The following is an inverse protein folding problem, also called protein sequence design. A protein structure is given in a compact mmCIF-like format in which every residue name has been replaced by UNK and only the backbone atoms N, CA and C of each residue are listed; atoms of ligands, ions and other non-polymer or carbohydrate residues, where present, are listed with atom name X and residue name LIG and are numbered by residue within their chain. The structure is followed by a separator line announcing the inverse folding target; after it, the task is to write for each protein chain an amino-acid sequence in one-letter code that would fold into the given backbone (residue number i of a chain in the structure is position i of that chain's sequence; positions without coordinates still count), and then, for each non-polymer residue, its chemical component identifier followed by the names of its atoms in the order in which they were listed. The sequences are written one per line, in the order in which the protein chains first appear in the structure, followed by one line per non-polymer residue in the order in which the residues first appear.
data_IF_921857961691
#
_entry.id   IF_921857961691
#
_cell.length_a   1.000
_cell.length_b   1.000
_cell.length_c   1.000
_cell.angle_alpha   90.00
_cell.angle_beta   90.00
_cell.angle_gamma   90.00
#
_symmetry.space_group_name_H-M   'P 1'
#
loop_
_entity.id
_entity.type
_entity.pdbx_description
1 polymer ?
#
# COMPACT_ATOMS: atom_id res chain seq x y z
N UNK A 1 -19.77 -12.31 22.50
CA UNK A 1 -18.43 -13.25 22.88
C UNK A 1 -17.82 -13.71 21.61
N UNK A 2 -17.39 -14.02 21.02
CA UNK A 2 -16.26 -15.16 20.21
C UNK A 2 -15.24 -15.56 20.56
N UNK A 3 -15.37 -16.16 21.72
CA UNK A 3 -14.46 -16.89 22.38
C UNK A 3 -13.93 -18.25 22.03
N UNK A 4 -12.56 -18.31 21.37
CA UNK A 4 -12.07 -19.73 21.41
C UNK A 4 -11.82 -20.19 19.79
N UNK A 5 -13.08 -20.08 19.39
CA UNK A 5 -13.33 -20.54 17.35
C UNK A 5 -12.87 -19.85 16.95
N UNK A 6 -12.56 -18.23 17.10
CA UNK A 6 -12.11 -17.23 15.78
C UNK A 6 -10.84 -17.29 15.39
N UNK A 7 -10.20 -17.59 16.89
CA UNK A 7 -8.31 -17.99 16.94
C UNK A 7 -7.96 -19.06 16.63
N UNK A 8 -8.81 -20.06 15.93
CA UNK A 8 -7.92 -20.85 15.00
C UNK A 8 -7.56 -20.64 13.49
N UNK A 9 -8.32 -19.24 12.95
CA UNK A 9 -8.93 -19.45 11.77
C UNK A 9 -7.86 -18.00 11.01
N UNK A 10 -8.11 -17.34 12.26
CA UNK A 10 -6.57 -15.40 12.28
C UNK A 10 -5.64 -16.14 13.15
N UNK A 11 -4.59 -16.33 12.78
CA UNK A 11 -3.35 -17.41 13.38
C UNK A 11 -2.40 -15.56 13.49
N UNK A 12 -1.65 -15.93 14.38
CA UNK A 12 -0.54 -15.23 14.43
C UNK A 12 0.79 -15.13 12.90
N UNK A 13 1.39 -14.37 12.77
CA UNK A 13 2.05 -14.62 10.85
C UNK A 13 3.11 -15.44 11.23
N UNK A 14 3.73 -16.07 10.60
CA UNK A 14 5.33 -16.96 10.65
C UNK A 14 5.96 -16.12 11.24
N UNK A 15 7.08 -16.27 11.43
CA UNK A 15 8.05 -15.48 11.78
C UNK A 15 9.08 -15.39 10.98
N UNK A 16 9.25 -16.78 10.08
CA UNK A 16 9.64 -16.29 8.33
C UNK A 16 9.80 -15.29 7.77
N UNK A 17 10.61 -14.85 7.14
CA UNK A 17 10.30 -13.54 5.92
C UNK A 17 9.71 -14.11 4.83
N UNK A 18 8.14 -13.15 5.10
CA UNK A 18 7.46 -13.41 3.59
C UNK A 18 7.92 -13.43 2.03
N UNK A 19 7.56 -14.53 1.48
CA UNK A 19 8.14 -14.57 0.54
C UNK A 19 8.09 -13.35 -0.77
N UNK A 20 6.83 -12.50 -0.51
CA UNK A 20 6.97 -11.64 -1.25
C UNK A 20 8.28 -10.47 -1.10
N UNK A 21 8.59 -10.55 0.52
CA UNK A 21 9.69 -9.92 0.46
C UNK A 21 11.05 -10.92 -0.11
N UNK A 22 11.13 -11.63 0.58
CA UNK A 22 12.18 -12.77 -0.22
C UNK A 22 13.29 -12.82 -1.36
N UNK A 23 11.82 -12.65 -2.38
CA UNK A 23 11.77 -12.78 -3.81
C UNK A 23 11.90 -11.94 -4.56
N UNK A 24 11.89 -10.58 -3.79
CA UNK A 24 11.73 -9.22 -4.21
C UNK A 24 13.04 -8.55 -4.04
N UNK A 25 14.29 -8.45 -4.65
CA UNK A 25 15.34 -7.78 -4.63
C UNK A 25 14.96 -5.80 -4.03
N UNK A 26 13.81 -5.65 -4.32
CA UNK A 26 13.73 -4.40 -3.91
C UNK A 26 13.47 -4.49 -2.50
N UNK A 27 12.90 -5.64 -2.31
CA UNK A 27 12.50 -5.67 -0.24
C UNK A 27 13.38 -6.07 0.20
N UNK A 28 14.43 -7.29 0.18
CA UNK A 28 14.92 -7.77 0.54
C UNK A 28 16.64 -7.60 0.40
N UNK A 29 17.51 -7.52 1.46
CA UNK A 29 17.65 -7.69 2.41
C UNK A 29 16.15 -6.69 3.46
N UNK A 30 16.08 -5.66 3.19
CA UNK A 30 16.05 -4.45 4.28
C UNK A 30 14.57 -4.01 4.76
N UNK A 31 13.67 -4.90 3.92
CA UNK A 31 12.60 -5.52 4.97
C UNK A 31 12.10 -6.75 5.48
N UNK A 32 13.16 -7.94 5.81
CA UNK A 32 13.67 -8.86 5.79
C UNK A 32 12.47 -9.69 6.98
N UNK A 33 12.45 -8.13 8.15
CA UNK A 33 11.70 -8.32 9.47
C UNK A 33 10.48 -8.04 9.58
N UNK A 34 9.59 -7.33 8.26
CA UNK A 34 8.26 -7.19 8.52
C UNK A 34 7.43 -7.96 7.78
N UNK A 35 6.61 -8.41 8.55
CA UNK A 35 5.73 -9.44 8.39
C UNK A 35 4.38 -9.11 8.00
N UNK A 36 3.81 -7.31 7.54
CA UNK A 36 2.67 -7.38 6.94
C UNK A 36 2.22 -5.92 7.63
N UNK A 37 1.26 -5.57 7.11
CA UNK A 37 1.06 -4.52 7.25
C UNK A 37 -0.49 -3.86 8.18
N UNK A 38 -1.11 -2.87 8.31
CA UNK A 38 -1.52 -2.13 9.59
C UNK A 38 -2.48 -1.38 8.87
N UNK A 39 -3.82 -1.42 8.88
CA UNK A 39 -4.68 -0.53 8.54
C UNK A 39 -5.86 -0.15 9.23
N UNK A 40 -6.66 0.96 9.17
CA UNK A 40 -8.32 1.11 9.68
C UNK A 40 -8.76 0.97 8.16
N UNK A 41 -10.18 0.21 7.97
CA UNK A 41 -11.36 0.33 7.59
C UNK A 41 -12.65 0.73 7.83
N UNK A 42 -12.95 1.69 7.13
CA UNK A 42 -14.67 2.28 7.72
C UNK A 42 -15.69 1.20 7.32
N UNK A 43 -16.46 0.51 7.69
CA UNK A 43 -17.81 0.05 7.48
C UNK A 43 -19.05 0.27 8.12
N UNK A 44 -20.08 0.46 7.68
CA UNK A 44 -21.56 0.80 7.47
C UNK A 44 -22.11 -0.04 8.48
N UNK A 45 -22.43 1.09 9.45
CA UNK A 45 -23.34 0.88 10.82
C UNK A 45 -24.67 0.94 11.38
N UNK A 46 -25.23 0.34 11.60
CA UNK A 46 -26.48 1.17 11.87
C UNK A 46 -26.56 1.17 13.91
N UNK A 47 -26.80 2.30 13.51
CA UNK A 47 -26.69 2.47 15.49
C UNK A 47 -28.28 3.90 16.13
N UNK A 48 -28.21 3.32 16.85
CA UNK A 48 -29.20 4.46 17.55
C UNK A 48 -29.13 5.52 17.37
N UNK A 49 -29.84 6.48 17.48
CA UNK A 49 -29.96 8.26 17.22
C UNK A 49 -29.04 8.71 17.88
N UNK A 50 -29.41 8.29 19.77
CA UNK A 50 -28.69 9.00 20.82
C UNK A 50 -27.25 8.59 20.78
N UNK A 51 -26.75 7.95 19.81
CA UNK A 51 -25.14 7.37 19.87
C UNK A 51 -24.56 7.27 18.48
N UNK A 52 -25.18 8.25 17.42
CA UNK A 52 -24.81 8.45 16.20
C UNK A 52 -23.77 9.23 15.93
N UNK A 53 -23.81 10.44 17.03
CA UNK A 53 -22.80 11.44 16.79
C UNK A 53 -21.05 10.73 17.24
N UNK A 54 -20.96 9.68 17.77
CA UNK A 54 -19.60 8.85 18.02
C UNK A 54 -19.30 8.28 16.85
N UNK A 55 -20.25 7.74 15.77
CA UNK A 55 -19.94 6.41 14.77
C UNK A 55 -20.26 7.68 13.65
N UNK A 56 -19.75 8.81 13.52
CA UNK A 56 -20.04 9.71 12.71
C UNK A 56 -18.86 9.41 11.33
N UNK A 57 -18.58 9.15 10.68
CA UNK A 57 -17.24 9.43 9.75
C UNK A 57 -17.20 10.50 9.54
N UNK A 58 -15.61 10.97 8.92
CA UNK A 58 -15.61 12.32 8.61
C UNK A 58 -15.84 12.05 7.06
N UNK A 59 -16.00 11.10 5.83
CA UNK A 59 -16.84 11.54 4.90
C UNK A 59 -18.55 10.82 4.99
N UNK A 60 -19.27 11.37 5.89
CA UNK A 60 -20.42 11.00 6.56
C UNK A 60 -21.30 10.03 6.60
N UNK A 61 -22.39 9.47 6.87
CA UNK A 61 -22.68 8.44 7.28
C UNK A 61 -22.41 7.70 8.80
N UNK A 62 -22.83 7.02 9.71
CA UNK A 62 -22.36 6.04 10.39
C UNK A 62 -21.91 4.78 10.34
N UNK A 63 -20.44 4.55 11.20
CA UNK A 63 -19.46 3.54 10.32
C UNK A 63 -18.89 2.93 11.78
N UNK A 64 -18.68 1.90 11.76
CA UNK A 64 -17.67 1.22 12.37
C UNK A 64 -16.53 1.02 12.21
N UNK A 65 -15.43 1.67 12.72
CA UNK A 65 -13.84 1.79 12.26
C UNK A 65 -13.15 0.19 12.60
N UNK A 66 -12.75 -0.67 11.72
CA UNK A 66 -11.77 -1.81 11.78
C UNK A 66 -10.86 -1.87 11.57
N UNK A 67 -9.77 -1.91 12.92
CA UNK A 67 -8.04 -1.92 12.57
C UNK A 67 -8.18 -3.90 12.30
N UNK A 68 -7.41 -3.76 10.98
CA UNK A 68 -6.48 -5.03 10.80
C UNK A 68 -5.28 -5.17 10.92
N UNK A 69 -4.58 -6.00 10.92
CA UNK A 69 -2.90 -6.55 10.76
C UNK A 69 -3.18 -7.89 9.63
N UNK A 70 -2.59 -7.45 8.45
CA UNK A 70 -2.62 -8.47 7.11
C UNK A 70 -1.35 -8.94 6.75
N UNK A 71 -1.21 -10.07 6.57
CA UNK A 71 0.23 -10.89 6.18
C UNK A 71 0.30 -10.54 4.42
N UNK A 72 1.35 -10.53 4.12
CA UNK A 72 1.73 -10.98 2.81
C UNK A 72 1.00 -11.49 1.72
N UNK A 73 0.70 -12.80 2.52
CA UNK A 73 -0.01 -13.95 1.54
C UNK A 73 -1.64 -13.77 1.72
N UNK A 74 -2.06 -12.42 2.10
CA UNK A 74 -3.29 -11.85 1.84
C UNK A 74 -4.11 -12.10 2.74
N UNK A 75 -3.58 -12.96 3.86
CA UNK A 75 -5.04 -12.93 5.30
C UNK A 75 -4.50 -12.27 6.60
N UNK A 76 -5.42 -12.11 7.43
CA UNK A 76 -5.59 -11.42 8.31
C UNK A 76 -4.78 -12.39 9.35
N UNK A 77 -3.64 -11.21 10.13
CA UNK A 77 -3.08 -11.75 11.15
C UNK A 77 -4.03 -11.46 12.77
N UNK A 78 -4.98 -10.48 12.39
CA UNK A 78 -5.28 -9.57 13.69
C UNK A 78 -6.66 -8.94 12.95
N UNK A 79 -7.67 -8.86 13.81
CA UNK A 79 -9.02 -7.78 13.45
C UNK A 79 -9.69 -7.30 14.77
N UNK A 80 -9.85 -6.23 14.92
CA UNK A 80 -10.11 -5.93 15.94
C UNK A 80 -11.41 -5.01 15.46
N UNK A 81 -13.03 -5.03 15.45
CA UNK A 81 -14.04 -4.49 14.91
C UNK A 81 -14.94 -4.37 15.87
N UNK A 82 -15.76 -2.84 15.43
CA UNK A 82 -16.47 -2.22 16.97
C UNK A 82 -16.35 -1.13 17.27
N UNK A 83 -15.14 -0.39 16.46
CA UNK A 83 -14.83 1.15 17.40
C UNK A 83 -16.01 1.64 16.75
N UNK A 84 -16.30 3.29 17.73
CA UNK A 84 -16.81 4.19 16.86
C UNK A 84 -16.20 4.98 15.50
N UNK A 85 -16.72 5.55 14.59
CA UNK A 85 -16.47 5.25 13.34
C UNK A 85 -15.89 6.96 13.63
N UNK A 86 -16.09 7.32 14.43
CA UNK A 86 -15.16 8.67 15.10
C UNK A 86 -13.64 8.56 15.67
N UNK A 87 -13.46 7.68 16.55
CA UNK A 87 -12.43 7.13 16.88
C UNK A 87 -10.79 7.44 16.14
N UNK A 88 -10.24 8.12 16.64
CA UNK A 88 -8.87 8.33 15.63
C UNK A 88 -7.82 6.79 15.97
N UNK A 89 -7.47 6.45 14.58
CA UNK A 89 -6.41 5.06 14.49
C UNK A 89 -5.69 4.46 15.69
N UNK A 90 -5.00 5.77 16.03
CA UNK A 90 -4.39 5.62 17.18
C UNK A 90 -4.22 4.95 18.29
N UNK A 91 -5.64 5.44 18.86
CA UNK A 91 -6.23 4.71 19.93
C UNK A 91 -6.54 3.30 19.63
N UNK A 92 -7.25 3.28 18.60
CA UNK A 92 -8.08 1.73 18.23
C UNK A 92 -6.70 0.99 18.74
N UNK A 93 -5.21 1.23 17.22
CA UNK A 93 -3.94 0.54 17.66
C UNK A 93 -3.76 0.35 19.20
N UNK A 94 -3.65 1.29 20.14
CA UNK A 94 -3.17 1.33 21.58
C UNK A 94 -4.23 0.43 22.23
N UNK A 95 -5.31 0.28 21.99
CA UNK A 95 -6.52 -0.93 22.37
C UNK A 95 -6.08 -1.71 22.07
N UNK A 96 -6.00 -1.98 20.24
CA UNK A 96 -5.41 -3.46 20.33
C UNK A 96 -4.24 -3.54 20.70
N UNK A 97 -3.09 -3.45 21.20
CA UNK A 97 -1.83 -3.70 21.42
C UNK A 97 -2.19 -3.96 23.13
N UNK A 98 -3.15 -3.10 23.95
CA UNK A 98 -2.79 -3.33 25.34
C UNK A 98 -3.91 -4.57 25.66
N UNK A 99 -4.73 -5.03 24.87
CA UNK A 99 -6.11 -5.92 25.41
C UNK A 99 -5.02 -7.61 25.75
N UNK A 100 -6.10 -8.15 26.54
CA UNK A 100 -5.77 -9.71 26.70
C UNK A 100 -5.94 -10.54 25.47
N UNK A 101 -4.59 -11.19 24.62
CA UNK A 101 -5.44 -11.62 23.65
C UNK A 101 -5.12 -10.88 22.27
N UNK A 102 -4.97 -9.41 22.34
CA UNK A 102 -4.78 -8.50 21.58
C UNK A 102 -3.72 -8.68 20.58
N UNK A 103 -3.34 -7.67 19.30
CA UNK A 103 -2.27 -7.73 18.50
C UNK A 103 -0.85 -8.36 19.30
N UNK A 104 -0.35 -9.34 18.74
CA UNK A 104 1.20 -9.95 19.65
C UNK A 104 2.07 -9.26 18.28
N UNK A 105 2.69 -8.61 18.43
CA UNK A 105 4.41 -8.75 17.31
C UNK A 105 5.50 -9.31 17.76
N UNK A 106 5.46 -10.56 17.23
CA UNK A 106 6.80 -11.11 17.46
C UNK A 106 8.40 -10.36 17.78
N UNK A 107 8.71 -11.03 18.52
CA UNK A 107 10.75 -10.59 18.63
C UNK A 107 11.00 -9.95 17.40
N UNK A 108 11.41 -8.65 17.67
CA UNK A 108 12.56 -8.65 15.74
C UNK A 108 11.60 -8.03 14.99
N UNK A 109 10.28 -8.21 14.98
CA UNK A 109 9.22 -8.18 13.64
C UNK A 109 8.37 -7.39 13.90
N UNK A 110 8.12 -6.84 12.81
CA UNK A 110 6.95 -5.62 12.84
C UNK A 110 6.30 -5.27 11.60
N UNK A 111 5.06 -4.20 11.48
CA UNK A 111 4.39 -3.98 10.58
C UNK A 111 4.41 -2.61 9.62
N UNK A 112 3.91 -2.36 8.55
CA UNK A 112 3.92 -1.00 7.98
C UNK A 112 2.58 -0.72 8.53
N UNK A 113 2.82 0.57 9.38
CA UNK A 113 1.41 1.44 9.10
C UNK A 113 1.24 2.72 8.52
N UNK A 114 -0.03 3.12 8.60
CA UNK A 114 -0.11 4.37 7.88
C UNK A 114 0.59 5.71 8.63
N UNK A 115 0.43 6.70 8.05
CA UNK A 115 1.43 7.73 8.66
C UNK A 115 0.56 8.75 10.01
N UNK A 116 -1.07 8.09 10.26
CA UNK A 116 -1.53 8.41 10.88
C UNK A 116 -1.26 8.22 12.51
N UNK A 117 -0.65 6.60 12.43
CA UNK A 117 -0.51 5.63 13.75
C UNK A 117 0.86 6.61 14.20
N UNK A 118 2.16 7.31 13.77
CA UNK A 118 2.87 7.49 14.66
C UNK A 118 4.02 6.29 14.22
N UNK A 119 5.03 6.49 14.53
CA UNK A 119 5.92 5.53 14.78
C UNK A 119 6.09 4.95 15.74
N UNK A 120 6.47 3.67 16.28
CA UNK A 120 6.34 2.91 17.63
C UNK A 120 6.86 1.47 17.57
N UNK A 121 7.50 0.87 18.68
CA UNK A 121 7.63 -0.22 18.71
C UNK A 121 6.66 -1.37 18.00
N UNK A 122 7.32 -2.43 17.00
CA UNK A 122 6.21 -3.36 16.40
C UNK A 122 5.65 -2.52 14.81
N UNK A 123 5.39 -1.33 14.66
CA UNK A 123 5.43 -1.22 13.42
C UNK A 123 6.44 0.12 13.02
N UNK A 124 5.92 0.23 11.95
CA UNK A 124 7.21 1.21 10.99
C UNK A 124 6.14 2.14 9.95
N UNK A 125 6.21 3.73 10.50
CA UNK A 125 5.52 4.52 9.41
C UNK A 125 6.17 5.39 8.20
N UNK A 126 5.81 5.75 7.51
CA UNK A 126 6.57 6.07 6.22
C UNK A 126 7.37 8.24 6.69
N UNK A 127 7.67 8.35 6.54
CA UNK A 127 8.63 9.90 6.16
C UNK A 127 7.08 11.11 6.35
N UNK A 128 6.68 11.79 7.41
CA UNK A 128 5.79 12.95 6.93
C UNK A 128 5.86 13.54 5.88
N UNK A 129 5.32 13.81 5.37
CA UNK A 129 5.99 14.93 4.47
C UNK A 129 6.65 14.82 3.70
N UNK A 130 7.44 13.88 2.91
CA UNK A 130 7.97 13.04 2.13
C UNK A 130 7.32 12.40 1.11
N UNK A 131 7.70 13.10 -0.30
CA UNK A 131 7.10 12.40 -1.50
C UNK A 131 6.57 10.71 -1.27
N UNK A 132 5.63 10.29 -2.13
CA UNK A 132 5.40 9.10 -2.89
C UNK A 132 4.56 9.12 -3.25
N UNK A 133 4.36 9.32 -4.66
CA UNK A 133 3.60 9.64 -6.11
C UNK A 133 3.59 8.79 -6.81
N UNK A 134 2.86 8.07 -7.21
CA UNK A 134 3.04 6.80 -8.61
C UNK A 134 2.40 6.81 -10.08
N UNK A 135 1.41 8.63 -9.64
CA UNK A 135 0.78 8.97 -10.62
C UNK A 135 1.41 9.88 -11.14
N UNK A 136 1.51 11.11 -10.56
CA UNK A 136 2.08 12.69 -11.09
C UNK A 136 3.60 12.24 -10.89
N UNK A 137 4.78 11.47 -11.02
CA UNK A 137 6.02 11.52 -11.32
C UNK A 137 6.46 10.35 -11.99
N UNK A 138 5.61 9.39 -11.99
CA UNK A 138 5.83 8.36 -12.81
C UNK A 138 7.43 8.30 -14.05
N UNK A 139 7.95 9.30 -14.26
CA UNK A 139 8.59 9.60 -14.76
C UNK A 139 10.15 9.72 -14.14
N UNK A 140 10.39 10.24 -13.02
CA UNK A 140 11.23 10.25 -11.79
C UNK A 140 11.14 9.54 -10.83
N UNK A 141 12.25 8.89 -10.89
CA UNK A 141 12.85 7.95 -9.73
C UNK A 141 12.70 8.53 -8.20
N UNK A 142 12.96 7.75 -7.30
CA UNK A 142 13.37 8.39 -5.93
C UNK A 142 14.94 9.51 -6.20
N UNK A 143 14.64 10.58 -5.76
CA UNK A 143 15.74 11.79 -5.15
C UNK A 143 16.67 11.57 -4.28
N UNK A 144 15.91 10.93 -3.18
CA UNK A 144 16.98 10.70 -1.66
C UNK A 144 16.34 9.50 -0.73
N UNK A 145 16.77 8.86 -0.11
CA UNK A 145 16.97 7.68 0.49
C UNK A 145 15.03 7.59 1.27
N UNK A 146 14.75 8.55 1.92
CA UNK A 146 13.43 8.95 2.36
C UNK A 146 12.37 8.55 1.17
N UNK A 147 12.71 9.23 0.12
CA UNK A 147 11.21 9.11 -0.94
C UNK A 147 11.75 7.48 -1.62
N UNK A 148 13.11 6.77 -1.44
CA UNK A 148 12.91 5.71 -1.89
C UNK A 148 11.97 4.62 -0.49
N UNK A 149 12.19 5.21 0.54
CA UNK A 149 11.87 4.28 1.63
C UNK A 149 9.98 4.17 1.41
N UNK A 150 9.52 5.89 1.53
CA UNK A 150 8.06 5.78 1.49
C UNK A 150 7.44 5.17 0.14
N UNK A 151 8.27 5.01 -0.57
CA UNK A 151 8.20 4.41 -2.03
C UNK A 151 7.69 2.85 -1.98
N UNK A 152 8.43 2.49 -1.29
CA UNK A 152 8.97 0.60 -1.02
C UNK A 152 7.71 0.70 0.45
N UNK A 153 7.67 1.03 1.20
CA UNK A 153 6.74 1.06 1.75
C UNK A 153 5.22 1.34 1.89
N UNK A 154 5.08 2.34 0.89
CA UNK A 154 3.40 2.38 0.02
C UNK A 154 3.49 1.09 -0.60
N UNK A 155 4.49 0.82 -1.18
CA UNK A 155 3.77 -0.45 -1.94
C UNK A 155 3.90 -1.95 -1.32
N UNK A 156 4.26 -2.15 -0.23
CA UNK A 156 4.37 -3.04 0.41
C UNK A 156 2.89 -2.87 0.90
N UNK A 157 2.38 -1.84 1.61
CA UNK A 157 1.34 -1.34 2.44
C UNK A 157 0.11 -1.72 1.62
N UNK A 158 -0.01 -1.37 0.06
CA UNK A 158 -0.71 -2.08 -0.80
C UNK A 158 -1.61 -3.19 -0.67
N UNK A 159 -1.12 -4.33 0.26
CA UNK A 159 -1.38 -5.29 0.61
C UNK A 159 -2.88 -5.47 1.78
N UNK A 160 -2.93 -4.32 2.61
CA UNK A 160 -3.70 -3.77 2.77
C UNK A 160 -5.36 -3.22 2.35
N UNK A 161 -4.73 -2.76 1.60
CA UNK A 161 -5.88 -2.15 1.23
C UNK A 161 -6.23 -2.96 0.12
N UNK A 162 -5.60 -3.94 -0.55
CA UNK A 162 -6.26 -4.97 -1.58
C UNK A 162 -6.92 -5.78 -1.28
N UNK A 163 -6.69 -6.09 0.36
CA UNK A 163 -7.42 -7.31 1.29
C UNK A 163 -8.82 -6.81 1.62
N UNK A 164 -8.84 -5.58 2.09
CA UNK A 164 -9.71 -4.40 2.29
C UNK A 164 -10.64 -4.55 1.06
N UNK A 165 -10.31 -4.04 0.16
CA UNK A 165 -11.20 -4.23 -1.49
C UNK A 165 -11.86 -5.70 -1.74
N UNK A 166 -10.97 -6.62 -1.81
CA UNK A 166 -11.06 -7.97 -1.72
C UNK A 166 -12.76 -8.45 -0.71
N UNK A 167 -12.20 -8.10 0.52
CA UNK A 167 -13.26 -8.50 1.66
C UNK A 167 -14.76 -7.84 1.52
N UNK A 168 -14.70 -6.32 0.94
CA UNK A 168 -15.64 -5.60 0.74
C UNK A 168 -16.86 -6.37 -0.15
N UNK A 169 -15.59 -6.75 -1.71
CA UNK A 169 -15.99 -7.01 -2.85
C UNK A 169 -16.59 -8.41 -2.49
N UNK A 170 -15.86 -9.39 -2.27
CA UNK A 170 -16.46 -10.81 -1.47
C UNK A 170 -17.77 -10.80 -0.76
N UNK A 171 -17.60 -9.88 0.26
CA UNK A 171 -18.38 -10.07 0.96
C UNK A 171 -19.59 -8.45 1.03
N UNK A 172 -20.18 -8.27 0.32
CA UNK A 172 -21.74 -7.19 -0.54
C UNK A 172 -21.97 -7.00 0.86
N UNK A 173 -22.34 -7.52 2.20
CA UNK A 173 -22.84 -6.98 3.20
C UNK A 173 -22.28 -6.54 4.05
N UNK A 174 -21.07 -6.04 4.25
CA UNK A 174 -20.17 -4.88 4.27
C UNK A 174 -20.60 -3.79 3.69
N UNK A 175 -20.91 -3.46 2.35
CA UNK A 175 -21.20 -2.10 1.85
C UNK A 175 -22.74 -2.03 1.89
N UNK A 176 -23.42 -2.67 2.35
CA UNK A 176 -25.14 -2.98 2.73
C UNK A 176 -25.41 -1.83 4.22
N UNK A 177 -26.37 -1.24 3.67
CA UNK A 177 -27.00 -0.81 4.99
C UNK A 177 -27.21 -1.62 6.11
N UNK A 178 -27.12 -2.01 7.73
CA UNK A 178 -27.34 -3.08 8.59
C UNK A 178 -28.47 -2.70 9.02
N UNK A 179 -29.47 -3.75 9.32
CA UNK A 179 -30.54 -3.56 10.04
C UNK A 179 -30.51 -4.54 11.47
N UNK A 180 -29.16 -5.51 11.86
CA UNK A 180 -29.20 -5.65 12.62
C UNK A 180 -28.75 -4.93 13.81
N UNK A 181 -28.82 -5.73 14.89
CA UNK A 181 -28.62 -4.54 16.43
C UNK A 181 -26.89 -4.91 15.63
N UNK A 182 -26.01 -3.33 16.94
CA UNK A 182 -24.61 -3.24 16.48
C UNK A 182 -23.69 -4.15 16.43
N UNK A 183 -24.08 -5.15 18.03
CA UNK A 183 -23.30 -6.28 18.22
C UNK A 183 -22.97 -7.35 17.24
N UNK A 184 -24.37 -7.45 16.74
CA UNK A 184 -24.32 -8.79 15.06
C UNK A 184 -23.41 -8.44 14.18
N UNK A 185 -23.50 -6.49 14.10
CA UNK A 185 -23.01 -5.83 12.81
C UNK A 185 -21.48 -6.57 13.20
N UNK A 186 -20.60 -6.25 14.48
CA UNK A 186 -19.40 -6.70 14.88
C UNK A 186 -18.98 -8.04 14.53
N UNK A 187 -19.70 -8.71 14.63
CA UNK A 187 -19.92 -9.97 14.60
C UNK A 187 -19.96 -10.75 13.06
N UNK A 188 -20.73 -10.48 12.10
CA UNK A 188 -20.80 -10.22 10.41
C UNK A 188 -19.32 -9.52 10.08
N UNK A 189 -18.89 -8.75 10.54
CA UNK A 189 -17.45 -8.28 10.11
C UNK A 189 -16.21 -9.32 10.14
N UNK A 190 -16.68 -9.80 11.75
CA UNK A 190 -15.18 -10.87 12.18
C UNK A 190 -15.39 -12.06 11.38
N UNK A 191 -16.56 -12.54 11.13
CA UNK A 191 -16.85 -13.93 9.90
C UNK A 191 -16.66 -13.91 9.04
N UNK A 192 -16.80 -12.46 8.39
CA UNK A 192 -16.60 -12.48 7.09
C UNK A 192 -14.77 -12.52 7.07
N UNK A 193 -13.90 -12.06 7.91
CA UNK A 193 -12.71 -11.68 7.80
C UNK A 193 -11.97 -13.64 8.14
N UNK A 194 -12.93 -14.22 8.97
CA UNK A 194 -12.65 -15.46 9.11
C UNK A 194 -12.49 -16.35 7.95
N UNK A 195 -14.02 -16.37 7.38
CA UNK A 195 -14.51 -17.07 5.68
C UNK A 195 -13.13 -16.34 4.55
N UNK A 196 -12.96 -15.03 4.55
CA UNK A 196 -11.86 -14.85 3.50
C UNK A 196 -10.37 -15.34 4.19
N UNK A 197 -9.91 -16.00 5.28
CA UNK A 197 -8.69 -16.69 5.63
C UNK A 197 -9.14 -18.08 5.16
N UNK A 198 -10.41 -18.50 5.13
CA UNK A 198 -10.15 -19.67 4.86
C UNK A 198 -10.24 -19.98 3.75
N UNK A 199 -10.94 -19.19 2.60
CA UNK A 199 -10.98 -19.64 1.21
C UNK A 199 -9.55 -18.98 0.33
N UNK A 200 -8.92 -18.35 1.41
CA UNK A 200 -7.43 -17.92 0.99
C UNK A 200 -6.42 -19.53 1.42
N UNK A 201 -6.95 -20.48 2.35
CA UNK A 201 -6.21 -21.07 2.10
C UNK A 201 -6.38 -22.36 1.44
N UNK A 202 -7.53 -22.00 1.14
CA UNK A 202 -8.50 -23.90 -0.18
C UNK A 202 -8.02 -22.95 -1.07
N UNK A 203 -8.40 -21.60 -1.98
CA UNK A 203 -8.42 -21.46 -3.32
C UNK A 203 -8.03 -19.86 -3.23
N UNK A 204 -6.85 -19.68 -3.53
CA UNK A 204 -6.50 -17.74 -3.73
C UNK A 204 -7.05 -17.79 -4.98
N UNK A 205 -6.54 -18.24 -5.92
CA UNK A 205 -6.28 -18.24 -7.54
C UNK A 205 -8.19 -17.38 -7.73
N UNK A 206 -9.03 -17.82 -7.59
CA UNK A 206 -10.10 -17.35 -7.66
C UNK A 206 -10.13 -15.91 -7.05
N UNK A 207 -9.75 -15.59 -6.19
CA UNK A 207 -10.18 -14.26 -5.58
C UNK A 207 -9.04 -13.37 -5.85
N UNK A 208 -7.77 -13.41 -6.47
CA UNK A 208 -6.69 -12.71 -7.08
C UNK A 208 -7.24 -12.19 -8.29
N UNK A 209 -7.83 -12.76 -9.12
CA UNK A 209 -8.18 -13.14 -10.57
C UNK A 209 -9.74 -12.04 -10.62
N UNK A 210 -10.48 -11.87 -9.80
CA UNK A 210 -11.66 -10.64 -10.01
C UNK A 210 -11.21 -9.22 -10.21
N UNK A 211 -10.02 -9.20 -10.61
CA UNK A 211 -10.02 -7.64 -11.23
C UNK A 211 -10.33 -6.39 -10.44
N UNK A 212 -10.37 -6.29 -9.03
CA UNK A 212 -10.81 -5.69 -7.83
C UNK A 212 -9.59 -4.54 -7.66
N UNK A 213 -9.62 -4.07 -8.06
CA UNK A 213 -8.82 -2.15 -7.90
C UNK A 213 -9.30 -0.82 -8.68
N UNK A 214 -9.49 0.18 -7.96
CA UNK A 214 -9.57 1.85 -8.06
C UNK A 214 -8.51 1.84 -6.36
N UNK A 215 -7.85 2.87 -6.50
CA UNK A 215 -7.25 3.65 -5.31
C UNK A 215 -7.79 4.64 -5.19
N UNK A 216 -8.16 4.33 -3.44
CA UNK A 216 -9.31 5.76 -2.91
C UNK A 216 -7.81 6.63 -2.01
N UNK A 217 -8.08 7.76 -2.84
CA UNK A 217 -7.30 8.75 -1.33
C UNK A 217 -7.66 8.85 -0.14
N UNK A 218 -7.12 9.01 0.71
CA UNK A 218 -7.31 9.22 2.57
C UNK A 218 -6.27 9.92 2.55
N UNK A 219 -6.77 11.32 3.37
CA UNK A 219 -5.70 12.53 3.69
C UNK A 219 -5.56 12.11 5.50
N UNK A 220 -4.27 12.59 5.73
CA UNK A 220 -3.55 11.82 7.36
C UNK A 220 -4.13 13.50 8.26
N UNK A 221 -4.43 13.26 9.25
CA UNK A 221 -4.60 14.50 10.62
C UNK A 221 -3.87 13.25 11.99
N UNK A 222 -3.11 13.99 12.61
CA UNK A 222 -2.40 14.18 13.49
C UNK A 222 -3.19 13.08 15.10
N UNK A 223 -2.35 13.02 16.02
CA UNK A 223 -2.27 13.26 17.56
C UNK A 223 -0.94 13.60 17.83
N UNK A 224 -0.45 14.28 18.99
CA UNK A 224 0.10 14.35 19.68
C UNK A 224 0.45 13.58 21.23
N UNK A 225 1.68 12.96 21.52
CA UNK A 225 1.49 12.38 22.30
C UNK A 225 3.12 12.32 23.00
N UNK A 226 2.98 12.71 24.59
CA UNK A 226 4.21 12.80 25.73
C UNK A 226 4.54 12.68 26.46
N UNK A 227 5.92 12.31 27.16
CA UNK A 227 6.76 12.75 27.07
C UNK A 227 8.32 12.46 27.29
N UNK A 228 8.34 10.92 27.85
CA UNK A 228 9.92 10.33 28.00
C UNK A 228 10.34 9.05 27.90
N UNK A 229 9.79 8.28 28.17
CA UNK A 229 9.80 6.78 27.60
C UNK A 229 9.96 6.40 26.34
N UNK A 230 8.13 6.91 25.84
CA UNK A 230 7.91 6.94 24.72
C UNK A 230 8.96 7.32 23.65
N UNK A 231 9.59 8.32 23.92
CA UNK A 231 10.86 9.15 23.12
C UNK A 231 11.64 8.13 22.72
N UNK A 232 12.31 7.52 23.49
CA UNK A 232 13.16 6.28 23.54
C UNK A 232 13.05 5.23 22.35
N UNK A 233 12.07 4.07 22.81
CA UNK A 233 11.35 3.49 22.11
C UNK A 233 10.75 4.34 20.23
N UNK A 234 10.72 5.54 20.10
CA UNK A 234 10.60 6.21 18.89
C UNK A 234 11.75 6.55 18.45
N UNK A 235 12.55 6.74 19.07
CA UNK A 235 13.82 6.86 18.65
C UNK A 235 14.58 5.86 18.00
N UNK A 236 14.75 4.76 18.40
CA UNK A 236 15.26 3.86 17.80
C UNK A 236 14.51 3.10 16.66
N UNK A 237 12.91 2.92 16.87
CA UNK A 237 12.36 2.73 15.70
C UNK A 237 12.22 3.76 14.84
N UNK A 238 12.41 4.92 14.85
CA UNK A 238 12.84 5.97 14.06
C UNK A 238 14.58 5.65 13.20
N UNK A 239 15.12 5.19 14.13
CA UNK A 239 16.87 5.04 13.93
C UNK A 239 16.44 4.28 13.04
N UNK A 240 15.89 2.94 13.41
CA UNK A 240 15.62 1.33 12.50
C UNK A 240 15.08 1.79 10.72
N UNK A 241 14.36 3.03 11.25
CA UNK A 241 13.97 3.17 9.78
C UNK A 241 15.08 3.77 9.01
N UNK A 242 15.51 4.89 9.64
CA UNK A 242 16.60 5.45 8.55
C UNK A 242 18.05 4.71 8.50
N UNK A 243 18.05 3.86 9.32
CA UNK A 243 19.41 2.71 8.86
C UNK A 243 18.48 1.51 7.32
N UNK A 244 17.35 1.45 7.37
CA UNK A 244 16.60 0.30 6.28
C UNK A 244 16.92 1.53 5.15
N UNK A 245 16.10 2.96 5.04
CA UNK A 245 15.87 4.24 4.42
C UNK A 245 17.62 4.25 3.43
N UNK A 246 18.60 4.17 4.25
CA UNK A 246 19.92 4.75 3.65
C UNK A 246 20.56 3.52 3.23
N UNK A 247 20.75 2.30 3.82
CA UNK A 247 20.95 0.91 3.67
C UNK A 247 20.73 0.83 2.00
N UNK A 248 19.13 0.86 2.31
CA UNK A 248 18.29 1.14 0.68
C UNK A 248 18.66 1.87 -0.55
N UNK A 249 19.30 3.25 -0.20
CA UNK A 249 19.47 4.19 -1.08
C UNK A 249 21.06 3.66 -1.56
N UNK A 250 21.98 3.19 -0.97
CA UNK A 250 23.28 3.42 -1.38
C UNK A 250 23.41 1.88 -2.29
N UNK A 251 22.37 1.02 -2.13
CA UNK A 251 22.60 -0.07 -2.84
C UNK A 251 21.64 0.67 -4.25
N UNK A 252 20.54 1.22 -4.25
CA UNK A 252 20.20 1.83 -4.84
C UNK A 252 20.92 2.79 -6.15
N UNK A 253 21.50 3.61 -5.39
CA UNK A 253 22.67 4.60 -6.26
C UNK A 253 23.39 3.92 -7.15
N UNK A 254 24.01 2.81 -5.78
CA UNK A 254 25.21 1.47 -6.73
C UNK A 254 24.64 0.99 -8.07
N UNK A 255 23.54 0.47 -8.05
CA UNK A 255 23.06 -0.56 -9.02
C UNK A 255 22.83 0.69 -10.06
N UNK A 256 22.14 2.19 -10.31
CA UNK A 256 21.51 3.01 -10.71
C UNK A 256 22.85 3.86 -11.61
N UNK A 257 24.66 4.13 -11.17
CA UNK A 257 25.65 4.02 -11.53
C UNK A 257 25.71 3.00 -12.29
N UNK A 258 25.99 1.78 -11.76
CA UNK A 258 26.16 0.65 -12.75
C UNK A 258 25.39 0.22 -13.93
N UNK A 259 24.10 0.93 -14.19
CA UNK A 259 23.53 1.01 -15.64
C UNK A 259 23.70 2.13 -15.96
N UNK A 260 23.87 2.74 -15.47
CA UNK A 260 24.67 4.26 -16.52
C UNK A 260 25.87 3.85 -17.09
N UNK A 261 26.75 3.18 -16.63
CA UNK A 261 28.15 2.92 -16.86
C UNK A 261 28.01 1.74 -17.76
N UNK A 262 26.97 1.10 -18.13
CA UNK A 262 26.20 -0.16 -18.74
C UNK A 262 26.14 0.77 -19.95
N UNK A 263 25.19 1.44 -19.76
CA UNK A 263 24.12 1.89 -20.91
C UNK A 263 25.35 3.13 -21.69
N UNK A 264 26.26 3.38 -20.88
CA UNK A 264 27.65 4.58 -21.81
C UNK A 264 28.28 3.62 -22.36
N UNK A 265 28.51 2.45 -21.85
CA UNK A 265 29.74 1.50 -22.54
C UNK A 265 28.95 0.85 -23.53
N UNK A 266 27.65 0.39 -23.93
CA UNK A 266 26.99 0.25 -24.70
C UNK A 266 26.39 1.48 -26.02
N UNK A 267 26.53 1.96 -25.73
CA UNK A 267 26.39 3.01 -26.49
C UNK A 267 27.81 3.67 -27.10
N UNK A 268 28.96 3.48 -26.53
CA UNK A 268 30.03 3.65 -27.26
C UNK A 268 30.58 2.63 -27.84
N UNK A 269 30.26 0.96 -27.78
CA UNK A 269 30.47 -0.42 -28.92
C UNK A 269 29.65 0.23 -30.34
N UNK A 270 28.45 0.82 -29.98
CA UNK A 270 27.41 0.91 -31.43
C UNK A 270 28.42 2.17 -32.18
N UNK A 271 29.06 3.23 -31.70
CA UNK A 271 29.86 4.67 -32.24
C UNK A 271 31.10 4.40 -32.86
N UNK A 272 31.46 3.24 -32.68
CA UNK A 272 32.93 2.52 -33.09
C UNK A 272 32.45 1.55 -34.59
N UNK A 273 31.03 0.99 -34.87
CA UNK A 273 31.09 0.78 -35.92
C UNK A 273 31.20 1.59 -36.99
N UNK A 274 31.93 2.21 -37.70
CA UNK A 274 32.37 3.25 -38.96
C UNK A 274 31.60 1.89 -40.60
N UNK A 275 30.54 2.42 -40.53
CA UNK A 275 30.60 1.56 -42.05
C UNK A 275 31.12 2.72 -43.20
N UNK A 276 32.76 2.29 -43.18
CA UNK A 276 33.33 2.78 -44.66
C UNK A 276 32.93 1.76 -45.59
N UNK A 277 31.91 2.31 -46.85
CA UNK A 277 32.07 1.94 -48.16
C UNK A 277 31.75 2.83 -48.81
N UNK A 278 32.23 3.85 -49.34
CA UNK A 278 32.29 4.78 -50.38
C UNK A 278 31.93 4.36 -51.51
N UNK A 279 31.12 4.44 -52.63
CA UNK A 279 31.03 4.80 -54.17
C UNK A 279 30.66 5.84 -54.38
N UNK A 280 30.99 6.83 -54.66
CA UNK A 280 31.34 7.96 -55.88
C UNK A 280 30.85 7.55 -57.39
N UNK A 281 29.45 7.52 -57.79
CA UNK A 281 29.26 7.90 -59.49
C UNK A 281 27.77 8.56 -59.42
N UNK A 282 28.49 10.27 -60.31
CA UNK A 282 27.92 11.09 -61.10
C UNK A 282 26.44 10.38 -61.85
N UNK A 283 25.21 10.89 -62.67
CA UNK A 283 25.50 12.15 -62.90
C UNK A 283 23.82 12.11 -63.42
N UNK A 284 23.28 13.69 -63.79
CA UNK A 284 21.52 13.66 -63.24
C UNK A 284 21.00 14.06 -64.20
N UNK A 285 19.35 13.89 -63.99
CA UNK A 285 18.25 14.38 -64.77
C UNK A 285 17.11 15.23 -64.11
N UNK A 286 17.48 16.37 -64.58
CA UNK A 286 16.15 17.79 -64.19
C UNK A 286 14.86 17.44 -64.88
N UNK A 287 13.67 17.54 -63.92
CA UNK A 287 12.56 17.66 -65.02
C UNK A 287 11.67 18.11 -64.20
N UNK A 288 11.10 19.32 -64.82
CA UNK A 288 10.01 20.92 -64.18
C UNK A 288 9.17 20.45 -64.55
N UNK A 289 7.62 20.50 -63.47
CA UNK A 289 6.86 21.23 -64.34
C UNK A 289 5.45 20.29 -64.11
N UNK A 290 4.54 20.78 -62.79
CA UNK A 290 2.85 20.77 -63.76
C UNK A 290 1.91 19.79 -63.04
N UNK A 291 0.86 20.04 -61.95
CA UNK A 291 0.21 20.63 -62.07
C UNK A 291 -1.29 19.89 -60.98
N UNK A 292 -1.62 20.98 -59.67
CA UNK A 292 -2.86 21.14 -59.62
C UNK A 292 -4.02 20.68 -58.85
N UNK A 293 -4.55 21.70 -57.79
CA UNK A 293 -5.99 21.81 -57.43
C UNK A 293 -6.45 21.00 -55.61
N UNK A 294 -6.97 22.16 -55.16
CA UNK A 294 -7.15 22.18 -53.72
C UNK A 294 -8.51 20.99 -53.73
N UNK A 295 -8.77 20.99 -52.96
CA UNK A 295 -10.37 20.27 -52.38
C UNK A 295 -10.21 20.37 -50.74
N UNK A 296 -11.42 21.36 -50.99
CA UNK A 296 -12.05 21.48 -49.54
C UNK A 296 -13.35 20.43 -48.98
N UNK A 297 -13.17 20.13 -47.54
CA UNK A 297 -14.44 19.96 -46.98
C UNK A 297 -14.52 20.23 -45.43
N UNK A 298 -14.86 21.11 -44.63
CA UNK A 298 -15.30 21.02 -43.82
C UNK A 298 -15.65 20.62 -42.46
N UNK A 299 -15.78 21.34 -41.44
CA UNK A 299 -16.37 21.00 -40.68
C UNK A 299 -16.61 20.09 -39.22
N UNK A 300 -16.06 19.83 -38.06
CA UNK A 300 -16.48 20.60 -36.82
C UNK A 300 -17.88 19.61 -36.41
N UNK A 301 -17.98 19.49 -35.02
CA UNK A 301 -17.96 20.29 -33.94
C UNK A 301 -17.44 19.73 -32.47
N UNK A 302 -16.29 20.83 -32.27
CA UNK A 302 -16.69 20.55 -30.52
C UNK A 302 -18.36 20.84 -29.66
N UNK A 303 -18.17 20.41 -28.73
CA UNK A 303 -19.23 21.14 -27.34
C UNK A 303 -19.82 19.93 -26.92
N UNK A 304 -19.98 20.00 -25.51
CA UNK A 304 -19.44 21.22 -24.33
C UNK A 304 -19.07 20.07 -23.36
#
# INVERSE_FOLDING_TARGET
MFGYKGRLVIRLPDESTPSEITNNPRFYPYFKDCIGALDGTHIRASIPLSTQGRFRSRKGGTTQNVLAAITFDLKFSYVLAGWEGSAHDSRILSDALSRPGGLRIPEGKYYLADTGYGIQNGYITPYRGVRYHLKEFSAEGPENAKELFNLRHSSLRITVERVFGILKKQFRVLDSEPFWNFQTQVDIVLACCIFHNHLMGVDPSDLLNQGLYEASESDLIIPTLTEREERQEVREWSAKRDEIALTMWIDYTARNISKDMATKSFARTFADIDLDDGNEDSMPVDCDNEEAEEGVMNQRPKCF
#
